data_IF_087697934855
#
_entry.id   IF_087697934855
#
_cell.length_a   1.000
_cell.length_b   1.000
_cell.length_c   1.000
_cell.angle_alpha   90.00
_cell.angle_beta   90.00
_cell.angle_gamma   90.00
#
_symmetry.space_group_name_H-M   'P 1'
#
loop_
_entity.id
_entity.type
_entity.pdbx_description
1 polymer ?
#
# COMPACT_ATOMS: atom_id res chain seq x y z
N UNK A 1 -10.85 12.93 -6.58
CA UNK A 1 -10.96 12.56 -5.26
C UNK A 1 -12.40 12.74 -5.19
N UNK A 2 -13.24 11.81 -4.70
CA UNK A 2 -14.51 11.98 -4.51
C UNK A 2 -14.81 12.47 -3.12
N UNK A 3 -14.04 12.05 -2.31
CA UNK A 3 -14.41 11.98 -0.65
C UNK A 3 -13.04 12.77 0.06
N UNK A 4 -13.23 13.77 1.44
CA UNK A 4 -11.80 14.18 1.98
C UNK A 4 -11.31 13.00 2.73
N UNK A 5 -9.77 13.14 2.77
CA UNK A 5 -9.26 12.16 3.38
C UNK A 5 -8.21 12.78 4.50
N UNK A 6 -8.62 12.40 5.85
CA UNK A 6 -8.15 12.98 7.26
C UNK A 6 -7.93 11.82 8.16
N UNK A 7 -6.85 11.92 9.01
CA UNK A 7 -6.84 11.23 10.51
C UNK A 7 -6.35 11.66 11.40
N UNK A 8 -6.61 11.68 12.49
CA UNK A 8 -5.84 12.25 14.25
C UNK A 8 -5.56 10.97 14.35
N UNK A 9 -4.37 10.75 15.29
CA UNK A 9 -3.94 9.74 15.59
C UNK A 9 -3.47 10.14 17.45
N UNK A 10 -4.07 9.72 18.49
CA UNK A 10 -3.44 10.22 19.91
C UNK A 10 -3.15 9.18 20.26
N UNK A 11 -1.59 9.47 20.94
CA UNK A 11 -1.24 8.96 22.15
C UNK A 11 -0.43 9.39 22.95
N UNK A 12 -0.07 8.53 24.16
CA UNK A 12 0.28 9.08 25.44
C UNK A 12 1.97 8.37 25.48
N UNK A 13 3.28 8.81 25.78
CA UNK A 13 4.57 8.39 26.29
C UNK A 13 5.15 9.48 27.04
N UNK A 14 5.93 8.42 27.92
CA UNK A 14 7.05 9.46 29.20
C UNK A 14 5.87 10.20 29.64
N UNK A 15 4.61 9.80 30.04
CA UNK A 15 3.88 10.73 30.74
C UNK A 15 3.77 12.54 29.85
N UNK A 16 3.69 12.36 28.69
CA UNK A 16 3.21 13.69 27.90
C UNK A 16 2.35 12.50 27.27
N UNK A 17 1.17 13.53 26.81
CA UNK A 17 0.23 13.23 25.53
C UNK A 17 0.57 13.85 24.20
N UNK A 18 0.21 13.57 23.10
CA UNK A 18 0.57 14.29 21.29
C UNK A 18 -0.29 13.63 20.43
N UNK A 19 -0.40 14.62 19.71
CA UNK A 19 -1.43 14.21 18.57
C UNK A 19 -0.32 14.30 17.63
N UNK A 20 -1.09 13.09 16.01
CA UNK A 20 -0.86 13.48 15.02
C UNK A 20 -1.87 13.30 14.34
N UNK A 21 -1.95 14.79 13.22
CA UNK A 21 -2.95 14.78 12.12
C UNK A 21 -2.23 14.96 10.94
N UNK A 22 -2.87 14.28 10.15
CA UNK A 22 -3.00 14.19 8.67
C UNK A 22 -3.98 14.41 7.37
N UNK A 23 -3.55 14.83 6.30
CA UNK A 23 -4.69 14.71 5.16
C UNK A 23 -3.89 14.35 3.93
N UNK A 24 -4.70 14.15 3.04
CA UNK A 24 -4.50 13.70 1.76
C UNK A 24 -5.34 14.00 0.79
N UNK A 25 -4.69 14.34 -0.39
CA UNK A 25 -5.45 14.48 -1.72
C UNK A 25 -4.94 13.67 -3.19
N UNK A 26 -5.59 13.03 -3.71
CA UNK A 26 -5.36 12.12 -4.61
C UNK A 26 -6.16 11.13 -5.13
N UNK A 27 -6.10 10.80 -6.54
CA UNK A 27 -7.22 9.47 -6.79
C UNK A 27 -6.62 8.88 -8.45
N UNK A 28 -6.01 9.39 -9.27
CA UNK A 28 -5.72 9.15 -10.47
C UNK A 28 -3.93 9.51 -10.65
N UNK A 29 -3.45 9.07 -11.74
CA UNK A 29 -2.20 9.33 -12.08
C UNK A 29 -1.36 9.04 -10.49
N UNK A 30 -1.80 7.51 -10.10
CA UNK A 30 -1.20 7.63 -8.53
C UNK A 30 -0.19 5.97 -8.77
N UNK A 31 0.80 6.65 -8.71
CA UNK A 31 2.46 6.01 -8.60
C UNK A 31 3.21 6.69 -7.97
N UNK A 32 3.32 6.36 -6.45
CA UNK A 32 4.21 7.51 -5.99
C UNK A 32 5.44 6.90 -6.08
N UNK A 33 6.23 7.19 -7.11
CA UNK A 33 7.63 7.52 -6.93
C UNK A 33 8.33 9.27 -6.52
N UNK A 34 7.62 9.71 -5.60
CA UNK A 34 7.65 11.15 -5.42
C UNK A 34 6.81 12.40 -6.47
N UNK A 35 5.32 11.61 -7.26
CA UNK A 35 5.27 12.53 -8.13
C UNK A 35 3.22 13.01 -8.17
N UNK A 36 2.37 12.05 -7.86
CA UNK A 36 0.72 12.39 -7.79
C UNK A 36 0.73 12.47 -6.16
N UNK A 37 0.22 12.95 -5.29
CA UNK A 37 -0.40 12.79 -3.71
C UNK A 37 -0.22 13.86 -2.98
N UNK A 38 -0.68 15.12 -2.74
CA UNK A 38 -0.44 15.67 -2.00
C UNK A 38 -0.95 15.29 -0.63
N UNK A 39 -0.11 15.53 0.90
CA UNK A 39 0.03 15.10 2.08
C UNK A 39 0.24 16.25 2.98
N UNK A 40 -0.02 16.93 3.92
CA UNK A 40 0.15 17.49 4.78
C UNK A 40 0.10 16.88 6.35
N UNK A 41 0.83 16.94 7.30
CA UNK A 41 0.43 16.31 8.39
C UNK A 41 1.53 17.07 9.11
N UNK A 42 0.65 16.84 10.78
CA UNK A 42 1.33 17.94 12.02
C UNK A 42 1.36 17.40 13.15
N UNK A 43 2.05 17.78 13.84
CA UNK A 43 2.26 16.32 15.88
C UNK A 43 2.46 18.25 16.10
N UNK A 44 2.08 18.01 17.58
CA UNK A 44 2.80 18.48 18.90
C UNK A 44 3.81 18.43 19.33
N UNK A 45 4.06 16.91 18.42
CA UNK A 45 5.78 16.89 19.70
C UNK A 45 6.89 17.59 18.72
N UNK A 46 7.97 17.99 20.03
CA UNK A 46 9.03 18.80 19.70
C UNK A 46 10.40 17.65 19.27
N UNK A 47 10.59 17.76 18.00
CA UNK A 47 11.42 17.02 17.14
C UNK A 47 12.15 17.99 16.54
N UNK A 48 13.67 17.11 16.99
CA UNK A 48 14.98 17.96 15.85
C UNK A 48 14.27 18.00 14.22
N UNK A 49 14.67 18.46 13.43
CA UNK A 49 14.54 18.53 12.22
C UNK A 49 15.15 17.34 11.36
N UNK A 50 16.42 17.07 11.58
CA UNK A 50 17.12 16.37 10.71
C UNK A 50 16.25 14.58 11.05
N UNK A 51 15.94 14.59 12.64
CA UNK A 51 15.09 13.23 13.21
C UNK A 51 13.96 13.37 12.35
N UNK A 52 12.70 14.32 12.24
CA UNK A 52 11.64 14.29 11.55
C UNK A 52 11.99 14.00 10.49
N UNK A 53 12.83 14.48 9.40
CA UNK A 53 12.95 14.52 8.05
C UNK A 53 13.65 12.92 8.03
N UNK A 54 13.94 12.86 8.94
CA UNK A 54 14.37 10.96 8.55
C UNK A 54 13.25 9.81 9.01
N UNK A 55 12.41 10.59 10.04
CA UNK A 55 11.21 9.84 10.30
C UNK A 55 10.31 9.81 9.14
N UNK A 56 10.24 10.99 8.29
CA UNK A 56 9.07 11.14 7.09
C UNK A 56 9.33 10.38 6.04
N UNK A 57 11.21 10.53 6.04
CA UNK A 57 11.44 9.52 4.76
C UNK A 57 10.98 7.96 5.00
N UNK A 58 10.77 7.36 6.44
CA UNK A 58 11.10 5.84 6.74
C UNK A 58 9.39 6.29 6.61
N UNK A 59 8.93 6.84 6.94
CA UNK A 59 7.30 6.79 6.84
C UNK A 59 7.07 6.69 5.44
N UNK A 60 6.92 7.33 4.64
CA UNK A 60 6.95 7.73 3.13
C UNK A 60 7.49 6.15 2.42
N UNK A 61 8.09 5.93 2.88
CA UNK A 61 8.44 4.39 1.87
C UNK A 61 7.79 3.34 2.26
N UNK A 62 7.37 2.93 3.46
CA UNK A 62 6.17 2.40 4.60
C UNK A 62 5.06 3.03 3.89
N UNK A 63 4.33 3.98 3.49
CA UNK A 63 2.48 4.12 3.07
C UNK A 63 2.73 4.49 1.32
N UNK A 64 3.06 5.61 1.33
CA UNK A 64 2.52 6.59 -0.26
C UNK A 64 3.81 6.17 -0.90
N UNK A 65 4.89 5.28 -0.80
CA UNK A 65 5.46 4.54 -1.96
C UNK A 65 5.20 2.85 -1.78
N UNK A 66 4.10 2.75 -1.56
CA UNK A 66 3.63 1.22 -1.61
C UNK A 66 1.81 1.37 -1.66
N UNK A 67 1.53 2.60 -2.90
CA UNK A 67 0.06 2.83 -3.38
C UNK A 67 0.43 2.82 -5.13
N UNK A 68 -1.02 1.92 -5.64
CA UNK A 68 -0.39 2.12 -7.09
C UNK A 68 -2.10 2.26 -7.54
N UNK A 69 -2.58 3.36 -8.54
CA UNK A 69 -4.13 2.93 -9.01
C UNK A 69 -3.42 2.52 -10.60
N UNK A 70 -3.12 3.19 -11.33
CA UNK A 70 -2.87 3.06 -12.87
C UNK A 70 -1.27 3.05 -13.09
N UNK A 71 -0.31 2.73 -12.30
CA UNK A 71 0.83 2.86 -12.48
C UNK A 71 1.71 3.64 -13.24
N UNK A 72 0.91 5.05 -13.17
CA UNK A 72 1.82 6.49 -14.02
C UNK A 72 2.02 7.53 -12.62
N UNK A 73 3.04 8.31 -12.78
CA UNK A 73 3.91 8.78 -11.97
C UNK A 73 3.75 10.26 -12.52
N UNK A 74 3.03 11.27 -11.72
CA UNK A 74 2.73 12.53 -12.22
C UNK A 74 4.17 13.52 -11.77
N UNK A 75 3.94 14.92 -11.63
CA UNK A 75 5.40 16.17 -11.92
C UNK A 75 4.96 16.69 -10.57
N UNK A 76 4.52 16.61 -9.40
CA UNK A 76 3.79 17.24 -8.25
C UNK A 76 3.73 16.75 -6.82
N UNK A 77 4.52 16.09 -6.62
CA UNK A 77 4.32 15.34 -5.40
C UNK A 77 4.71 16.60 -4.07
N UNK A 78 4.10 16.43 -3.07
CA UNK A 78 4.99 17.22 -1.64
C UNK A 78 4.03 15.93 -0.64
N UNK A 79 5.00 15.73 0.17
CA UNK A 79 4.70 15.01 1.57
C UNK A 79 5.31 15.89 2.73
N UNK A 80 4.70 16.54 3.37
CA UNK A 80 5.45 17.35 4.67
C UNK A 80 4.84 17.19 5.84
N UNK A 81 5.54 17.18 7.04
CA UNK A 81 5.32 16.99 8.30
C UNK A 81 5.93 18.12 8.96
N UNK A 82 4.65 18.57 9.79
CA UNK A 82 5.46 19.58 10.75
C UNK A 82 5.27 18.96 12.09
N UNK A 83 6.31 19.78 12.58
CA UNK A 83 6.30 19.51 14.28
C UNK A 83 6.47 20.78 15.01
N UNK A 84 5.09 21.06 15.96
CA UNK A 84 5.06 22.39 16.40
C UNK A 84 5.97 22.51 17.92
N UNK A 85 5.84 21.49 18.71
CA UNK A 85 6.80 21.25 19.85
C UNK A 85 5.68 21.89 20.71
N UNK A 86 4.26 22.62 20.64
CA UNK A 86 3.49 22.74 21.67
C UNK A 86 2.97 21.95 22.71
N UNK A 87 3.42 20.38 22.67
CA UNK A 87 3.15 19.78 23.82
C UNK A 87 4.45 19.48 24.91
N UNK A 88 5.58 20.35 24.80
CA UNK A 88 6.02 20.69 26.01
C UNK A 88 7.21 19.50 26.41
N UNK A 89 7.03 18.70 25.16
CA UNK A 89 8.55 17.64 25.74
C UNK A 89 9.76 18.19 25.33
N UNK A 90 10.81 17.67 25.96
CA UNK A 90 12.16 17.62 25.37
C UNK A 90 12.56 17.58 24.06
N UNK A 91 13.16 18.04 23.44
CA UNK A 91 13.48 18.25 22.07
C UNK A 91 14.19 16.62 22.02
N UNK A 92 13.13 15.76 20.91
CA UNK A 92 13.80 14.93 20.26
C UNK A 92 14.81 14.65 19.25
N UNK A 93 15.61 14.27 19.69
CA UNK A 93 16.75 14.57 18.95
C UNK A 93 17.73 12.81 18.50
N UNK A 94 17.19 11.50 19.23
CA UNK A 94 17.48 10.40 19.37
C UNK A 94 16.23 9.65 18.60
N UNK A 95 16.52 8.96 17.13
CA UNK A 95 15.91 7.93 16.36
C UNK A 95 15.86 6.55 17.61
N UNK A 96 16.30 6.10 18.33
CA UNK A 96 16.28 5.10 19.44
C UNK A 96 15.58 5.58 20.74
N UNK A 97 14.84 7.01 21.18
CA UNK A 97 14.44 7.14 22.25
C UNK A 97 13.15 6.74 21.98
N UNK A 98 12.22 6.39 23.24
CA UNK A 98 11.13 5.84 23.28
C UNK A 98 10.21 7.12 22.22
N UNK A 99 10.02 8.08 22.91
CA UNK A 99 8.68 9.05 22.10
C UNK A 99 9.39 9.29 20.71
N UNK A 100 10.51 9.02 20.01
CA UNK A 100 10.68 8.75 18.71
C UNK A 100 9.85 7.92 18.05
N UNK A 101 9.77 6.78 18.75
CA UNK A 101 8.98 5.16 18.53
C UNK A 101 8.18 5.55 18.58
N UNK A 102 7.35 5.82 19.55
CA UNK A 102 5.68 6.35 19.62
C UNK A 102 5.17 7.37 18.44
N UNK A 103 6.17 8.00 18.09
CA UNK A 103 5.71 9.00 17.19
C UNK A 103 5.68 8.65 15.73
N UNK A 104 6.46 7.78 15.78
CA UNK A 104 6.70 7.27 14.07
C UNK A 104 5.75 6.08 13.84
N UNK A 105 5.68 5.41 15.04
CA UNK A 105 4.60 4.39 14.90
C UNK A 105 3.13 5.31 14.47
N UNK A 106 2.56 6.26 15.31
CA UNK A 106 1.70 7.55 15.18
C UNK A 106 1.82 8.09 13.51
N UNK A 107 3.11 8.33 12.84
CA UNK A 107 2.81 9.58 11.87
C UNK A 107 2.67 8.06 10.96
N UNK A 108 3.27 6.84 10.93
CA UNK A 108 2.92 5.60 10.17
C UNK A 108 1.96 5.38 10.22
N UNK A 109 0.88 4.98 10.65
CA UNK A 109 -0.43 4.61 11.36
C UNK A 109 -1.15 6.05 10.68
N UNK A 110 -1.32 7.13 10.35
CA UNK A 110 -1.60 8.41 9.64
C UNK A 110 -1.31 7.72 7.98
N UNK A 111 0.00 8.24 7.73
CA UNK A 111 0.33 8.17 6.52
C UNK A 111 -0.51 6.40 5.79
N UNK A 112 -0.15 5.33 6.17
CA UNK A 112 -0.65 4.67 5.75
C UNK A 112 -2.34 4.23 5.52
N UNK A 113 -3.01 4.65 6.56
CA UNK A 113 -4.36 4.98 6.77
C UNK A 113 -4.41 6.23 5.66
N UNK A 114 -4.18 7.32 5.34
CA UNK A 114 -4.06 8.31 3.91
C UNK A 114 -3.71 7.58 2.95
N UNK A 115 -2.58 6.91 2.56
CA UNK A 115 -2.27 6.20 1.23
C UNK A 115 -3.22 5.03 0.94
N UNK A 116 -4.09 4.40 1.74
CA UNK A 116 -4.89 3.58 1.33
C UNK A 116 -6.11 3.78 0.95
N UNK A 117 -6.34 5.29 1.76
CA UNK A 117 -7.32 6.03 1.58
C UNK A 117 -7.75 6.66 -0.03
N UNK A 118 -6.44 6.76 -0.42
CA UNK A 118 -6.43 7.35 -1.52
C UNK A 118 -6.89 6.43 -2.75
N UNK A 119 -5.85 5.03 -2.54
CA UNK A 119 -6.39 4.03 -3.31
C UNK A 119 -7.85 3.94 -3.21
N UNK A 120 -8.45 3.63 -2.09
CA UNK A 120 -9.88 3.18 -2.04
C UNK A 120 -10.73 4.47 -2.47
N UNK A 121 -10.35 5.51 -2.92
CA UNK A 121 -10.98 6.70 -3.45
C UNK A 121 -10.40 6.97 -5.23
N UNK A 122 -9.92 6.04 -5.49
CA UNK A 122 -9.16 5.72 -7.08
C UNK A 122 -10.65 6.23 -8.12
N UNK A 123 -9.80 6.49 -9.48
CA UNK A 123 -10.98 6.66 -10.00
C UNK A 123 -11.30 5.36 -11.04
N UNK A 124 -13.10 5.94 -10.59
CA UNK A 124 -13.54 4.35 -10.79
C UNK A 124 -13.09 3.21 -9.96
N UNK A 125 -12.59 3.13 -9.01
CA UNK A 125 -12.38 1.90 -7.99
C UNK A 125 -13.47 1.09 -7.75
N UNK A 126 -13.47 -0.10 -7.75
CA UNK A 126 -15.00 -0.47 -6.72
C UNK A 126 -14.37 -1.52 -5.70
N UNK A 127 -12.94 -1.82 -5.66
CA UNK A 127 -12.47 -2.84 -5.12
C UNK A 127 -11.18 -2.01 -4.33
N UNK A 128 -10.47 -2.31 -2.89
CA UNK A 128 -9.43 -1.58 -2.82
C UNK A 128 -8.53 -3.75 -2.52
N UNK A 129 -7.46 -3.56 -2.71
CA UNK A 129 -6.38 -4.73 -3.07
C UNK A 129 -5.26 -4.42 -1.89
N UNK A 130 -5.02 -5.39 -1.21
CA UNK A 130 -3.38 -5.34 -0.25
C UNK A 130 -2.90 -6.96 -1.50
N UNK A 131 -2.21 -6.37 -1.92
CA UNK A 131 -0.83 -7.43 -2.89
C UNK A 131 0.18 -7.38 -1.58
N UNK A 132 -0.47 -9.07 -0.68
CA UNK A 132 1.09 -9.08 0.03
C UNK A 132 2.49 -9.96 -0.44
N UNK A 133 3.30 -10.11 -0.65
CA UNK A 133 4.47 -10.77 -0.77
C UNK A 133 5.19 -11.04 0.26
N UNK A 134 5.27 -12.46 1.00
CA UNK A 134 5.94 -12.65 1.66
C UNK A 134 7.19 -14.04 1.67
N UNK A 135 8.15 -14.26 2.34
CA UNK A 135 9.06 -14.78 2.18
C UNK A 135 9.91 -14.82 0.92
N UNK A 136 10.51 -13.42 0.50
CA UNK A 136 11.43 -13.21 -0.27
C UNK A 136 12.76 -12.94 -0.26
N UNK A 137 13.32 -13.17 -1.00
CA UNK A 137 14.99 -13.10 -0.62
C UNK A 137 15.55 -11.80 0.07
N UNK A 138 14.69 -10.86 -0.20
CA UNK A 138 14.78 -9.66 0.37
C UNK A 138 13.85 -8.65 0.26
N UNK A 139 13.35 -7.40 0.46
CA UNK A 139 12.27 -6.38 0.81
C UNK A 139 11.77 -6.13 -0.56
N UNK A 140 12.95 -6.01 -1.91
CA UNK A 140 12.81 -5.58 -2.74
C UNK A 140 12.33 -6.47 -3.51
N UNK A 141 12.56 -7.51 -3.87
CA UNK A 141 12.10 -8.91 -4.10
C UNK A 141 10.69 -9.17 -3.92
N UNK A 142 10.27 -8.78 -2.91
CA UNK A 142 9.09 -8.84 -2.68
C UNK A 142 7.89 -7.75 -3.30
N UNK A 143 8.55 -5.99 -3.36
CA UNK A 143 7.96 -4.95 -3.76
C UNK A 143 8.03 -5.47 -5.41
N UNK A 144 8.82 -6.14 -6.37
CA UNK A 144 8.87 -5.88 -7.53
C UNK A 144 7.62 -6.81 -8.23
N UNK A 145 7.49 -8.22 -7.08
CA UNK A 145 6.62 -9.06 -7.11
C UNK A 145 5.32 -8.46 -6.88
N UNK A 146 5.23 -7.61 -5.89
CA UNK A 146 3.72 -7.11 -5.53
C UNK A 146 3.51 -6.05 -6.56
N UNK A 147 4.22 -5.17 -7.24
CA UNK A 147 4.10 -3.97 -8.31
C UNK A 147 3.43 -5.05 -9.66
N UNK A 148 4.15 -6.01 -9.91
CA UNK A 148 4.07 -5.96 -11.39
C UNK A 148 2.40 -7.05 -10.86
N UNK A 149 2.35 -7.64 -10.16
CA UNK A 149 0.48 -8.02 -10.00
C UNK A 149 0.02 -6.65 -9.79
N UNK A 150 0.26 -6.07 -8.93
CA UNK A 150 -0.77 -4.52 -8.92
C UNK A 150 -0.95 -3.52 -9.93
N UNK A 151 0.33 -3.74 -10.89
CA UNK A 151 0.27 -2.94 -12.35
C UNK A 151 -0.29 -3.86 -13.52
N UNK A 152 -0.66 -4.75 -13.40
CA UNK A 152 -1.37 -5.92 -13.99
C UNK A 152 -2.72 -5.73 -14.93
N UNK A 153 -3.07 -5.22 -15.69
CA UNK A 153 -4.55 -4.47 -16.43
C UNK A 153 -5.23 -5.97 -16.49
N UNK A 154 -4.65 -7.29 -16.91
CA UNK A 154 -4.86 -8.80 -16.63
C UNK A 154 -6.08 -9.01 -15.01
N UNK A 155 -4.83 -8.51 -13.84
CA UNK A 155 -5.51 -8.84 -12.73
C UNK A 155 -6.10 -7.80 -12.50
N UNK A 156 -6.02 -6.76 -12.60
CA UNK A 156 -6.86 -5.44 -12.19
C UNK A 156 -8.36 -5.64 -12.84
N UNK A 157 -8.54 -6.07 -14.31
CA UNK A 157 -9.80 -6.64 -14.51
C UNK A 157 -10.55 -7.45 -14.32
N UNK A 158 -9.54 -8.47 -13.83
CA UNK A 158 -10.56 -10.16 -13.26
C UNK A 158 -10.77 -9.31 -11.79
N UNK A 159 -10.31 -8.77 -11.20
CA UNK A 159 -10.68 -7.89 -10.13
C UNK A 159 -11.91 -7.39 -10.01
N UNK A 160 -11.86 -6.19 -10.98
CA UNK A 160 -12.99 -5.65 -11.47
C UNK A 160 -14.47 -6.96 -11.60
N UNK A 161 -14.27 -7.62 -12.57
CA UNK A 161 -15.04 -9.06 -12.44
C UNK A 161 -15.62 -9.61 -11.63
N UNK A 162 -14.41 -9.71 -10.45
CA UNK A 162 -14.95 -10.71 -9.10
C UNK A 162 -14.70 -12.08 -9.85
N UNK A 163 -13.26 -12.38 -10.69
CA UNK A 163 -12.91 -13.36 -11.42
C UNK A 163 -11.69 -14.23 -10.65
N UNK A 164 -11.66 -15.29 -9.87
CA UNK A 164 -10.67 -15.80 -9.31
C UNK A 164 -9.21 -16.25 -9.63
N UNK A 165 -9.06 -15.67 -11.28
CA UNK A 165 -8.30 -15.88 -11.98
C UNK A 165 -7.18 -15.93 -10.98
N UNK A 166 -6.36 -17.33 -10.96
CA UNK A 166 -5.14 -17.46 -10.39
C UNK A 166 -3.93 -17.54 -11.12
N UNK A 167 -4.62 -17.96 -12.81
CA UNK A 167 -3.76 -18.23 -14.21
C UNK A 167 -3.09 -16.66 -14.63
N UNK A 168 -3.98 -15.75 -14.06
CA UNK A 168 -3.53 -14.19 -14.37
C UNK A 168 -2.55 -13.79 -13.64
N UNK A 169 -2.70 -14.40 -12.13
CA UNK A 169 -2.16 -14.06 -10.82
C UNK A 169 -0.13 -15.28 -10.97
N UNK A 170 -0.35 -16.21 -11.44
CA UNK A 170 0.64 -16.68 -11.59
C UNK A 170 1.22 -16.02 -13.03
N UNK A 171 0.92 -15.83 -13.86
CA UNK A 171 1.47 -15.17 -15.31
C UNK A 171 2.14 -13.86 -14.71
N UNK A 172 1.68 -12.88 -13.64
CA UNK A 172 2.12 -11.74 -13.42
C UNK A 172 3.40 -12.05 -12.69
N UNK A 173 3.18 -13.15 -11.48
CA UNK A 173 4.53 -13.46 -10.83
C UNK A 173 5.84 -14.13 -11.66
N UNK A 174 5.28 -15.04 -12.28
CA UNK A 174 6.62 -15.32 -13.44
C UNK A 174 7.20 -14.15 -13.99
N UNK A 175 7.00 -12.80 -14.29
CA UNK A 175 6.88 -11.61 -15.31
C UNK A 175 7.65 -10.92 -14.08
N UNK A 176 7.65 -11.09 -12.85
CA UNK A 176 8.04 -10.07 -12.02
C UNK A 176 9.75 -9.84 -12.65
N UNK A 177 10.38 -10.56 -12.36
CA UNK A 177 12.19 -10.22 -12.99
C UNK A 177 13.11 -10.99 -11.46
N UNK A 178 12.17 -11.76 -10.78
CA UNK A 178 12.71 -12.88 -9.86
C UNK A 178 13.92 -13.71 -10.39
N UNK A 179 15.04 -13.39 -9.64
CA UNK A 179 15.97 -14.27 -10.26
C UNK A 179 15.87 -15.89 -9.77
N UNK A 180 15.72 -17.07 -10.35
CA UNK A 180 15.73 -18.01 -10.07
C UNK A 180 13.92 -18.60 -9.30
N UNK A 181 13.59 -18.10 -9.76
CA UNK A 181 12.22 -17.95 -8.88
C UNK A 181 11.66 -19.61 -9.58
N UNK A 182 11.49 -20.55 -8.71
CA UNK A 182 10.87 -21.92 -8.63
C UNK A 182 9.60 -21.70 -7.98
N UNK A 183 8.78 -22.16 -9.27
CA UNK A 183 6.84 -21.99 -9.10
C UNK A 183 6.90 -22.92 -8.46
N UNK A 184 7.17 -23.74 -8.51
CA UNK A 184 6.63 -25.02 -7.33
C UNK A 184 6.82 -24.76 -5.62
N UNK A 185 7.82 -23.86 -5.43
CA UNK A 185 7.35 -23.66 -4.13
C UNK A 185 6.64 -21.55 -3.66
N UNK A 186 6.00 -21.80 -4.90
CA UNK A 186 4.74 -20.65 -4.60
C UNK A 186 3.20 -20.93 -4.51
N UNK A 187 3.26 -20.51 -3.12
CA UNK A 187 1.64 -20.38 -2.33
C UNK A 187 0.93 -19.30 -3.24
N UNK A 188 0.12 -19.32 -3.56
CA UNK A 188 -1.14 -18.07 -3.95
C UNK A 188 -2.72 -18.12 -3.26
N UNK A 189 -2.59 -17.02 -2.40
CA UNK A 189 -4.03 -17.01 -1.83
C UNK A 189 -4.65 -15.64 -1.99
N UNK A 190 -6.47 -15.57 -1.96
CA UNK A 190 -7.12 -14.95 -1.99
C UNK A 190 -7.93 -15.15 -0.90
N UNK A 191 -7.80 -13.50 -0.01
CA UNK A 191 -7.92 -14.09 1.26
C UNK A 191 -7.51 -14.78 2.69
N UNK A 192 -8.21 -16.21 2.75
CA UNK A 192 -7.66 -17.23 3.11
C UNK A 192 -7.54 -18.50 2.67
N UNK A 193 -8.01 -17.98 0.91
CA UNK A 193 -8.54 -19.54 0.10
C UNK A 193 -6.81 -19.52 -0.60
N UNK A 194 -6.52 -21.10 -0.18
CA UNK A 194 -5.08 -21.20 -1.31
C UNK A 194 -6.32 -21.30 -2.85
N UNK A 195 -5.89 -20.44 -3.71
CA UNK A 195 -6.12 -20.87 -5.10
C UNK A 195 -5.02 -20.90 -6.42
N UNK A 196 -4.04 -21.43 -5.68
CA UNK A 196 -2.98 -21.93 -6.97
C UNK A 196 -1.51 -22.30 -5.52
N UNK A 197 -1.01 -23.47 -6.04
CA UNK A 197 0.31 -23.67 -5.25
C UNK A 197 1.07 -24.88 -6.25
N UNK A 198 2.44 -24.91 -5.76
CA UNK A 198 3.31 -25.59 -6.65
C UNK A 198 3.13 -25.47 -8.69
N UNK A 199 2.88 -24.36 -8.64
CA UNK A 199 2.60 -23.75 -10.09
C UNK A 199 1.21 -23.62 -10.96
N UNK A 200 0.35 -24.55 -10.01
CA UNK A 200 -0.97 -24.97 -10.71
C UNK A 200 -2.26 -24.50 -9.72
N UNK A 201 -3.23 -24.51 -10.01
CA UNK A 201 -4.46 -24.53 -9.21
C UNK A 201 -4.31 -25.66 -8.19
N UNK A 202 -4.82 -24.85 -6.80
CA UNK A 202 -4.74 -25.87 -5.85
C UNK A 202 -5.28 -26.84 -5.94
N UNK A 203 -5.14 -27.88 -5.39
CA UNK A 203 -5.72 -28.95 -5.35
C UNK A 203 -7.54 -29.05 -4.29
N UNK A 204 -6.83 -28.22 -3.11
CA UNK A 204 -8.50 -27.78 -2.62
C UNK A 204 -9.36 -27.22 -3.20
N UNK A 205 -8.78 -26.15 -4.16
CA UNK A 205 -9.61 -25.36 -4.42
C UNK A 205 -11.18 -25.35 -5.63
N UNK A 206 -11.90 -25.05 -5.40
CA UNK A 206 -13.33 -24.94 -6.07
C UNK A 206 -13.74 -23.31 -6.24
N UNK A 207 -14.36 -22.90 -7.47
CA UNK A 207 -14.62 -22.07 -8.19
C UNK A 207 -15.88 -21.13 -6.92
N UNK A 208 -16.66 -22.18 -6.38
CA UNK A 208 -17.30 -21.10 -5.23
C UNK A 208 -16.56 -20.83 -4.10
N UNK A 209 -15.27 -21.08 -3.62
CA UNK A 209 -14.44 -20.77 -2.92
C UNK A 209 -14.04 -19.45 -3.40
N UNK A 210 -13.28 -19.34 -4.23
CA UNK A 210 -12.97 -17.83 -4.95
C UNK A 210 -14.06 -16.59 -5.13
N UNK A 211 -15.35 -17.41 -5.85
CA UNK A 211 -16.17 -16.36 -6.03
C UNK A 211 -16.68 -15.84 -4.53
N UNK A 212 -16.56 -16.92 -3.77
CA UNK A 212 -16.95 -16.06 -2.14
C UNK A 212 -16.01 -15.61 -1.83
N UNK A 213 -14.35 -15.73 -2.00
CA UNK A 213 -13.04 -14.64 -1.81
C UNK A 213 -13.20 -13.25 -2.64
N UNK A 214 -13.92 -13.37 -3.69
CA UNK A 214 -13.61 -11.92 -4.62
C UNK A 214 -15.05 -11.21 -3.90
N UNK A 215 -16.12 -11.74 -3.20
CA UNK A 215 -17.02 -10.92 -3.02
C UNK A 215 -16.95 -9.49 -2.46
N UNK A 216 -15.83 -9.77 -1.84
CA UNK A 216 -15.94 -8.26 -0.52
C UNK A 216 -15.28 -7.32 -1.28
N UNK A 217 -15.26 -5.76 -0.98
CA UNK A 217 -14.53 -4.68 -1.79
C UNK A 217 -13.19 -4.55 -1.55
N UNK A 218 -12.75 -5.47 0.60
CA UNK A 218 -11.58 -5.25 0.60
C UNK A 218 -10.86 -6.99 0.39
N UNK A 219 -9.71 -6.84 -0.43
CA UNK A 219 -9.32 -8.19 -1.13
C UNK A 219 -7.58 -8.15 -0.82
N UNK A 220 -7.53 -9.81 -0.06
CA UNK A 220 -6.15 -9.99 0.13
C UNK A 220 -5.52 -10.45 -0.94
N UNK A 221 -4.39 -10.41 -1.48
CA UNK A 221 -3.76 -10.90 -2.75
C UNK A 221 -2.38 -11.72 -1.61
N UNK A 222 -2.01 -12.70 -1.34
CA UNK A 222 -1.02 -13.57 -0.24
C UNK A 222 -0.55 -14.11 -1.20
N UNK A 223 1.03 -13.57 -1.45
CA UNK A 223 1.87 -14.64 -2.50
C UNK A 223 2.97 -15.04 -1.24
N UNK A 224 3.01 -16.37 -1.09
CA UNK A 224 4.71 -16.96 -0.71
C UNK A 224 5.43 -17.20 -1.81
N UNK A 225 6.76 -16.81 -1.37
CA UNK A 225 7.78 -17.03 -2.38
C UNK A 225 8.47 -18.18 -1.87
N UNK A 226 8.97 -18.52 -0.38
CA UNK A 226 9.40 -19.23 0.49
C UNK A 226 11.27 -19.37 -0.48
N UNK A 227 11.47 -17.76 -0.35
CA UNK A 227 12.97 -17.87 -0.85
C UNK A 227 13.75 -17.47 0.94
N UNK A 228 13.02 -16.75 1.43
CA UNK A 228 13.61 -16.23 2.75
C UNK A 228 12.76 -15.64 3.41
N UNK A 229 13.19 -14.83 4.88
CA UNK A 229 12.27 -13.74 5.65
C UNK A 229 12.17 -12.81 5.29
N UNK A 230 11.89 -11.93 3.98
CA UNK A 230 11.22 -10.71 3.73
C UNK A 230 10.08 -10.84 3.32
N UNK A 231 9.43 -9.73 3.53
CA UNK A 231 8.15 -9.22 3.73
C UNK A 231 7.76 -8.01 2.61
N UNK A 232 6.83 -7.78 2.17
CA UNK A 232 6.70 -6.87 1.59
C UNK A 232 4.91 -6.22 1.44
N UNK A 233 4.17 -5.17 1.60
CA UNK A 233 2.91 -5.49 0.89
C UNK A 233 2.46 -3.73 -0.14
N UNK A 234 2.00 -3.87 -0.96
CA UNK A 234 1.49 -2.97 -1.71
C UNK A 234 -0.22 -2.91 -1.54
N UNK A 235 -0.75 -1.40 -1.72
CA UNK A 235 -2.11 -1.13 -2.39
C UNK A 235 -2.81 -0.97 -3.02
N UNK A 236 -3.58 -1.50 -3.91
CA UNK A 236 -3.96 -1.20 -5.56
C UNK A 236 -5.38 -1.13 -5.11
N UNK A 237 -6.44 -0.69 -6.41
CA UNK A 237 -7.47 -1.24 -7.27
C UNK A 237 -7.51 -2.04 -8.05
N UNK A 238 -9.03 -2.46 -8.36
CA UNK A 238 -9.26 -3.01 -9.59
C UNK A 238 -9.18 -1.99 -11.40
N UNK A 239 -9.72 -2.41 -11.81
CA UNK A 239 -9.53 -1.61 -13.61
C UNK A 239 -11.15 -1.65 -14.11
N UNK A 240 -11.64 -0.54 -13.91
CA UNK A 240 -13.45 -0.47 -14.15
C UNK A 240 -13.35 0.15 -15.49
N UNK A 241 -14.92 -0.19 -16.21
CA UNK A 241 -14.99 1.28 -17.31
C UNK A 241 -14.86 2.57 -16.69
N UNK A 242 -15.60 2.70 -15.59
CA UNK A 242 -15.42 4.38 -14.85
C UNK A 242 -14.35 4.84 -15.23
N UNK A 243 -13.03 4.08 -14.81
CA UNK A 243 -11.98 4.84 -14.94
C UNK A 243 -11.49 4.98 -16.67
N UNK A 244 -11.84 4.30 -17.21
CA UNK A 244 -11.65 5.14 -18.94
C UNK A 244 -12.77 6.00 -18.92
N UNK A 245 -14.00 5.35 -18.94
CA UNK A 245 -14.55 6.76 -19.15
C UNK A 245 -14.65 8.15 -18.67
N UNK A 246 -14.25 8.42 -16.89
CA UNK A 246 -12.90 9.73 -16.17
C UNK A 246 -12.43 9.82 -17.36
N UNK A 247 -11.17 9.15 -17.49
CA UNK A 247 -10.08 9.63 -18.23
C UNK A 247 -10.24 9.67 -19.99
N UNK A 248 -11.01 9.40 -20.14
CA UNK A 248 -11.29 9.71 -21.86
C UNK A 248 -12.16 10.79 -22.07
N UNK A 249 -13.06 11.37 -21.08
CA UNK A 249 -14.12 12.75 -20.81
C UNK A 249 -13.70 13.51 -20.36
N UNK A 250 -12.97 13.93 -19.29
CA UNK A 250 -11.67 14.73 -18.74
C UNK A 250 -10.72 14.91 -19.64
N UNK A 251 -10.81 16.16 -20.39
CA UNK A 251 -9.52 16.96 -21.07
C UNK A 251 -8.76 17.51 -19.74
N UNK A 252 -7.45 16.78 -19.27
CA UNK A 252 -6.80 17.74 -18.63
C UNK A 252 -6.30 19.00 -19.19
#
# INVERSE_FOLDING_TARGET
DTRPKGLSVRFSCEGGDYVVTGIAKGAGMLRPDMATMLAYLATDAAVEQSVLQGMLAGVVEASFHRITVDGDTSTNDACVLLATGEAGNSLVQDAKSPLYRALYEAVEEVCVTLAQGLVRDGEGASKFVTVQVNGGGDQQECLDVAFTIAHSPLVKTALFASDPNWGRLLAAIGRAGVRDLRVELIGVYLNDVLIAENGCRAGSYTEEQGVAAMAPQEIIIRIELNRGDASAAVWTSDFSYDYVRINAEYRT
#
